data_IF_218906098280
#
_entry.id   IF_218906098280
#
_cell.length_a   1.000
_cell.length_b   1.000
_cell.length_c   1.000
_cell.angle_alpha   90.00
_cell.angle_beta   90.00
_cell.angle_gamma   90.00
#
_symmetry.space_group_name_H-M   'P 1'
#
loop_
_entity.id
_entity.type
_entity.pdbx_description
1 polymer ?
#
# COMPACT_ATOMS: atom_id res chain seq x y z
N UNK A 1 16.71 30.52 -1.64
CA UNK A 1 16.23 28.81 -2.16
C UNK A 1 16.30 28.06 -3.41
N UNK A 2 16.99 27.88 -3.79
CA UNK A 2 16.97 26.83 -5.19
C UNK A 2 15.72 26.45 -5.24
N UNK A 3 15.02 26.29 -6.40
CA UNK A 3 13.57 25.90 -6.86
C UNK A 3 14.18 23.92 -6.70
N UNK A 4 13.97 23.16 -5.99
CA UNK A 4 14.17 21.51 -5.79
C UNK A 4 13.51 21.16 -6.94
N UNK A 5 12.65 21.48 -8.04
CA UNK A 5 11.89 21.11 -8.63
C UNK A 5 12.26 20.30 -9.86
N UNK A 6 12.28 19.06 -10.14
CA UNK A 6 12.81 18.61 -11.22
C UNK A 6 12.08 19.24 -12.60
N UNK A 7 12.85 19.64 -13.81
CA UNK A 7 11.79 20.31 -15.27
C UNK A 7 11.45 18.75 -15.88
N UNK A 8 11.82 17.63 -15.42
CA UNK A 8 11.23 16.47 -15.90
C UNK A 8 9.87 15.91 -15.45
N UNK A 9 9.85 16.32 -14.32
CA UNK A 9 8.93 16.28 -13.59
C UNK A 9 7.57 16.92 -13.44
N UNK A 10 7.90 17.83 -14.55
CA UNK A 10 6.61 18.77 -14.82
C UNK A 10 5.05 18.11 -15.13
N UNK A 11 4.10 18.33 -14.84
CA UNK A 11 2.80 17.74 -15.05
C UNK A 11 2.27 18.62 -15.81
N UNK A 12 1.41 18.80 -17.02
CA UNK A 12 0.70 19.67 -18.17
C UNK A 12 -0.67 19.23 -17.61
N UNK A 13 -1.19 20.16 -17.57
CA UNK A 13 -2.72 19.53 -17.73
C UNK A 13 -3.68 19.87 -19.41
N UNK A 14 -3.73 18.73 -20.25
CA UNK A 14 -3.74 18.61 -21.30
C UNK A 14 -5.18 19.99 -21.82
N UNK A 15 -5.85 20.23 -21.26
CA UNK A 15 -6.68 21.84 -21.79
C UNK A 15 -6.89 22.79 -21.08
N UNK A 16 -5.66 23.26 -20.36
CA UNK A 16 -5.39 24.59 -19.62
C UNK A 16 -4.25 25.08 -19.92
N UNK A 17 -4.58 26.41 -20.28
CA UNK A 17 -2.70 27.22 -20.31
C UNK A 17 -2.36 27.69 -19.05
N UNK A 18 -2.66 26.66 -18.35
CA UNK A 18 -1.79 26.51 -16.58
C UNK A 18 -0.42 26.68 -16.64
N UNK A 19 0.13 27.12 -15.39
CA UNK A 19 1.42 26.55 -15.26
C UNK A 19 1.62 25.49 -14.55
N UNK A 20 2.11 24.66 -15.19
CA UNK A 20 2.51 23.08 -14.86
C UNK A 20 2.61 22.83 -13.25
N UNK A 21 1.62 21.94 -12.92
CA UNK A 21 1.79 20.97 -11.50
C UNK A 21 3.68 20.27 -11.51
N UNK A 22 3.77 20.41 -9.95
CA UNK A 22 4.94 19.53 -9.89
C UNK A 22 4.09 18.18 -9.29
N UNK A 23 4.90 17.11 -9.08
CA UNK A 23 4.42 15.77 -8.23
C UNK A 23 3.62 16.13 -6.56
N UNK A 24 4.52 17.02 -6.00
CA UNK A 24 4.09 17.27 -4.42
C UNK A 24 2.96 18.51 -4.55
N UNK A 25 2.79 19.18 -5.42
CA UNK A 25 1.50 20.05 -5.23
C UNK A 25 0.23 18.92 -5.34
N UNK A 26 0.46 17.74 -5.53
CA UNK A 26 -0.93 16.30 -5.26
C UNK A 26 -1.12 16.14 -4.03
N UNK A 27 -0.25 16.59 -2.88
CA UNK A 27 -0.41 16.60 -1.42
C UNK A 27 -1.17 17.39 -1.15
N UNK A 28 -1.65 18.75 -1.62
CA UNK A 28 -2.53 19.78 -1.68
C UNK A 28 -4.03 19.45 -1.42
N UNK A 29 -4.87 19.45 -0.96
CA UNK A 29 -6.53 18.72 -1.19
C UNK A 29 -7.05 19.55 -2.25
N UNK A 30 -6.45 21.32 -2.71
CA UNK A 30 -7.25 22.26 -2.93
C UNK A 30 -7.40 21.57 -4.93
N UNK A 31 -5.97 21.15 -5.00
CA UNK A 31 -5.15 20.42 -6.19
C UNK A 31 -6.30 18.87 -6.48
N UNK A 32 -6.38 18.56 -5.88
CA UNK A 32 -6.91 17.26 -6.00
C UNK A 32 -8.60 17.23 -6.21
N UNK A 33 -8.83 18.59 -5.48
CA UNK A 33 -10.57 18.70 -5.68
C UNK A 33 -11.03 20.00 -6.75
N UNK A 34 -10.06 20.38 -7.06
CA UNK A 34 -10.12 21.22 -8.37
C UNK A 34 -9.93 20.75 -9.66
N UNK A 35 -8.59 19.59 -9.96
CA UNK A 35 -8.27 18.73 -11.02
C UNK A 35 -9.09 17.61 -11.07
N UNK A 36 -9.62 17.17 -10.06
CA UNK A 36 -10.09 15.53 -10.23
C UNK A 36 -11.93 15.79 -10.84
N UNK A 37 -12.22 15.09 -11.26
CA UNK A 37 -13.90 14.46 -11.25
C UNK A 37 -13.76 13.77 -10.15
N UNK A 38 -14.81 13.88 -9.05
CA UNK A 38 -15.57 13.16 -7.93
C UNK A 38 -15.40 12.12 -8.71
N UNK A 39 -16.04 11.12 -9.96
CA UNK A 39 -16.14 9.88 -10.06
C UNK A 39 -14.55 9.65 -10.73
N UNK A 40 -13.75 10.39 -11.06
CA UNK A 40 -12.31 9.71 -11.06
C UNK A 40 -11.90 9.23 -9.59
N UNK A 41 -12.04 10.47 -8.90
CA UNK A 41 -10.92 10.40 -7.26
C UNK A 41 -12.21 9.04 -6.79
N UNK A 42 -12.71 8.46 -6.80
CA UNK A 42 -13.95 7.24 -6.61
C UNK A 42 -12.85 6.28 -6.94
N UNK A 43 -13.11 6.44 -8.59
CA UNK A 43 -12.59 5.17 -9.13
C UNK A 43 -11.09 4.75 -8.89
N UNK A 44 -10.16 5.85 -8.51
CA UNK A 44 -8.88 5.70 -8.02
C UNK A 44 -8.70 4.78 -6.69
N UNK A 45 -9.51 5.21 -5.70
CA UNK A 45 -9.69 4.78 -4.52
C UNK A 45 -10.08 3.07 -4.69
N UNK A 46 -11.28 3.21 -5.34
CA UNK A 46 -11.97 1.12 -5.79
C UNK A 46 -10.77 0.29 -6.27
N UNK A 47 -10.06 0.95 -7.51
CA UNK A 47 -8.49 0.39 -8.29
C UNK A 47 -8.09 -0.01 -6.86
N UNK A 48 -7.80 1.17 -5.59
CA UNK A 48 -6.83 1.03 -4.53
C UNK A 48 -7.25 -0.01 -4.19
N UNK A 49 -8.24 -0.40 -3.10
CA UNK A 49 -8.52 -1.51 -2.60
C UNK A 49 -9.06 -2.63 -3.45
N UNK A 50 -9.08 -3.06 -4.45
CA UNK A 50 -8.83 -4.07 -5.34
C UNK A 50 -7.58 -4.65 -5.51
N UNK A 51 -6.76 -3.41 -5.29
CA UNK A 51 -4.82 -4.05 -5.15
C UNK A 51 -4.11 -3.79 -6.19
N UNK A 52 -4.87 -2.69 -7.25
CA UNK A 52 -3.73 -2.38 -7.71
C UNK A 52 -2.57 -1.05 -7.29
N UNK A 53 -1.42 -0.62 -7.71
CA UNK A 53 -1.06 0.24 -6.95
C UNK A 53 -1.26 1.73 -6.94
N UNK A 54 -0.55 2.58 -5.97
CA UNK A 54 -0.75 3.73 -6.33
C UNK A 54 -0.60 4.20 -7.76
N UNK A 55 0.24 4.27 -8.30
CA UNK A 55 1.14 4.85 -9.95
C UNK A 55 -0.07 4.23 -11.15
N UNK A 56 -0.50 2.98 -10.81
CA UNK A 56 -1.41 2.25 -11.90
C UNK A 56 -2.91 2.90 -11.78
N UNK A 57 -3.10 2.67 -10.15
CA UNK A 57 -4.87 3.78 -9.96
C UNK A 57 -5.16 4.81 -10.50
N UNK A 58 -3.24 5.67 -10.53
CA UNK A 58 -3.56 7.27 -10.97
C UNK A 58 -3.47 7.47 -11.91
N UNK A 59 -2.65 6.58 -12.52
CA UNK A 59 -2.84 6.83 -14.45
C UNK A 59 -3.83 6.14 -15.17
N UNK A 60 -4.43 5.11 -14.31
CA UNK A 60 -6.17 4.65 -14.99
C UNK A 60 -7.02 5.51 -14.74
N UNK A 61 -7.05 6.29 -13.52
CA UNK A 61 -8.54 7.66 -13.13
C UNK A 61 -8.04 8.87 -13.93
N UNK A 62 -7.11 9.18 -13.69
CA UNK A 62 -6.29 10.51 -14.26
C UNK A 62 -5.69 10.99 -15.33
N UNK A 63 -4.77 9.80 -15.20
CA UNK A 63 -3.79 9.92 -16.96
C UNK A 63 -4.14 10.87 -18.04
N UNK A 64 -5.25 10.12 -18.52
CA UNK A 64 -5.78 11.00 -19.67
C UNK A 64 -6.04 12.69 -19.49
N UNK A 65 -6.33 13.02 -18.47
CA UNK A 65 -6.16 14.88 -17.93
C UNK A 65 -4.85 15.47 -18.20
N UNK A 66 -3.55 14.55 -18.11
CA UNK A 66 -2.19 14.89 -18.00
C UNK A 66 -1.47 14.66 -19.26
N UNK A 67 -0.59 15.42 -19.57
CA UNK A 67 0.81 15.46 -20.17
C UNK A 67 2.10 15.19 -19.15
N UNK A 68 2.99 14.25 -18.78
CA UNK A 68 3.86 14.11 -17.87
C UNK A 68 4.45 12.35 -18.06
N UNK A 69 5.37 12.69 -17.22
CA UNK A 69 6.47 11.47 -17.54
C UNK A 69 5.62 10.39 -16.63
N UNK A 70 5.52 9.11 -16.98
CA UNK A 70 5.10 7.99 -15.69
C UNK A 70 5.37 8.39 -14.83
N UNK A 71 7.08 7.99 -14.23
CA UNK A 71 7.65 8.48 -12.87
C UNK A 71 6.93 9.55 -12.55
N UNK A 72 6.63 10.99 -12.93
CA UNK A 72 5.81 12.01 -12.44
C UNK A 72 4.54 11.57 -12.11
N UNK A 73 3.68 11.23 -12.36
CA UNK A 73 2.45 10.59 -11.93
C UNK A 73 2.59 10.00 -11.11
N UNK A 74 3.66 8.45 -11.08
CA UNK A 74 3.35 7.75 -9.58
C UNK A 74 3.75 8.15 -8.24
N UNK A 75 4.89 9.45 -8.61
CA UNK A 75 5.33 10.44 -7.32
C UNK A 75 4.02 11.26 -7.04
N UNK A 76 2.90 11.76 -7.95
CA UNK A 76 2.15 12.28 -8.01
C UNK A 76 0.58 11.83 -6.94
N UNK A 77 0.92 10.50 -6.85
CA UNK A 77 -0.15 9.88 -6.60
C UNK A 77 0.60 9.16 -5.63
N UNK A 78 1.54 8.86 -5.16
CA UNK A 78 1.80 8.89 -3.12
C UNK A 78 1.73 10.20 -2.79
N UNK A 79 1.28 11.42 -3.23
CA UNK A 79 1.50 12.46 -2.62
C UNK A 79 0.19 13.02 -2.53
N UNK A 80 -1.00 12.47 -3.63
CA UNK A 80 -2.26 12.33 -3.37
C UNK A 80 -2.81 11.29 -2.81
N UNK A 81 -2.59 10.09 -2.27
CA UNK A 81 -3.00 9.52 -1.21
C UNK A 81 -2.95 10.09 0.10
N UNK A 82 -1.67 10.95 0.45
CA UNK A 82 -1.54 11.62 1.35
C UNK A 82 -3.21 12.87 2.26
N UNK A 83 -3.46 12.83 1.04
CA UNK A 83 -4.86 14.23 1.26
C UNK A 83 -5.62 13.23 2.18
N UNK A 84 -6.80 14.11 2.46
CA UNK A 84 -7.96 14.09 3.48
C UNK A 84 -8.91 13.33 2.19
N UNK A 85 -9.16 14.17 1.23
CA UNK A 85 -10.31 13.36 0.47
C UNK A 85 -9.42 12.41 -0.23
N UNK A 86 -8.80 11.72 -0.36
CA UNK A 86 -8.28 10.59 -0.89
C UNK A 86 -8.66 9.37 0.28
N UNK A 87 -8.27 10.03 1.38
CA UNK A 87 -8.55 8.90 2.81
C UNK A 87 -10.16 8.69 2.92
N UNK A 88 -11.00 9.60 2.94
CA UNK A 88 -12.41 9.52 2.75
C UNK A 88 -12.89 8.68 1.37
N UNK A 89 -12.46 9.18 0.40
CA UNK A 89 -12.88 8.26 -0.62
C UNK A 89 -12.67 6.70 -1.01
N UNK A 90 -11.22 6.21 -0.38
CA UNK A 90 -10.82 4.90 0.08
C UNK A 90 -11.79 4.34 1.05
N UNK A 91 -12.08 5.25 2.38
CA UNK A 91 -12.90 4.67 3.77
C UNK A 91 -14.08 4.46 2.85
N UNK A 92 -15.00 5.02 1.83
CA UNK A 92 -16.53 5.34 1.26
C UNK A 92 -15.71 3.82 0.57
N UNK A 93 -14.82 3.66 -0.42
CA UNK A 93 -14.43 2.44 -1.49
C UNK A 93 -14.25 0.97 -0.55
N UNK A 94 -13.93 0.91 0.43
CA UNK A 94 -13.57 0.19 1.34
C UNK A 94 -15.03 -0.44 1.99
N UNK A 95 -16.09 0.25 2.07
CA UNK A 95 -17.04 0.13 2.57
C UNK A 95 -18.18 -0.24 1.05
N UNK A 96 -17.97 -0.15 -0.34
CA UNK A 96 -18.81 -0.41 -1.22
C UNK A 96 -18.52 -1.66 -2.10
N UNK A 97 -16.59 -1.84 -2.38
CA UNK A 97 -16.49 -2.23 -2.90
C UNK A 97 -16.47 -3.86 -2.24
N UNK A 98 -17.17 -4.73 -3.73
CA UNK A 98 -17.59 -6.47 -3.36
C UNK A 98 -16.57 -7.35 -3.05
N UNK A 99 -16.57 -7.99 -1.35
CA UNK A 99 -15.03 -8.33 -1.23
C UNK A 99 -14.63 -9.82 -1.82
N UNK A 100 -15.68 -10.06 -2.46
CA UNK A 100 -15.66 -11.43 -3.46
C UNK A 100 -14.75 -10.49 -4.72
N UNK A 101 -14.99 -9.54 -5.64
CA UNK A 101 -14.61 -9.28 -6.57
C UNK A 101 -13.26 -8.84 -5.94
N UNK A 102 -12.91 -7.86 -5.30
CA UNK A 102 -11.36 -8.03 -4.55
C UNK A 102 -10.67 -9.03 -4.58
N UNK A 103 -11.40 -10.43 -3.55
CA UNK A 103 -10.14 -11.32 -3.51
C UNK A 103 -10.33 -12.15 -4.89
N UNK A 104 -11.25 -12.55 -6.53
CA UNK A 104 -10.56 -12.52 -7.53
C UNK A 104 -10.20 -11.86 -8.05
N UNK A 105 -9.67 -10.82 -8.22
CA UNK A 105 -8.83 -9.16 -8.94
C UNK A 105 -7.43 -10.21 -8.08
N UNK A 106 -7.26 -9.81 -6.82
CA UNK A 106 -6.19 -10.52 -6.04
C UNK A 106 -5.34 -11.70 -6.79
N UNK A 107 -6.43 -12.62 -6.95
CA UNK A 107 -5.83 -14.28 -7.40
C UNK A 107 -5.48 -14.07 -8.52
N UNK A 108 -6.17 -13.09 -9.52
CA UNK A 108 -6.13 -12.99 -11.12
C UNK A 108 -4.32 -12.19 -11.12
N UNK A 109 -4.28 -11.49 -10.06
CA UNK A 109 -2.75 -10.73 -9.93
C UNK A 109 -1.64 -11.93 -9.24
N UNK A 110 -2.07 -12.61 -8.56
CA UNK A 110 -1.08 -13.47 -8.00
C UNK A 110 -0.62 -14.36 -9.05
N UNK A 111 -1.72 -14.83 -10.16
CA UNK A 111 -1.57 -15.93 -10.87
C UNK A 111 -0.69 -15.09 -11.82
N UNK A 112 -0.84 -14.29 -12.39
CA UNK A 112 0.04 -13.27 -13.30
C UNK A 112 1.19 -12.99 -13.25
N UNK A 113 1.79 -12.68 -11.91
CA UNK A 113 2.95 -11.82 -11.43
C UNK A 113 3.83 -13.48 -11.05
N UNK A 114 2.97 -14.36 -9.99
CA UNK A 114 4.43 -15.87 -10.16
C UNK A 114 3.85 -16.37 -11.41
N UNK A 115 3.55 -16.47 -12.51
CA UNK A 115 4.27 -17.24 -13.66
C UNK A 115 5.41 -16.23 -14.30
N UNK A 116 5.13 -15.01 -14.65
CA UNK A 116 6.39 -14.02 -14.87
C UNK A 116 7.41 -14.33 -14.11
N UNK A 117 7.30 -14.76 -12.46
CA UNK A 117 8.24 -14.45 -11.51
C UNK A 117 8.98 -15.86 -11.78
N UNK A 118 7.79 -16.73 -12.15
CA UNK A 118 8.44 -18.39 -12.50
C UNK A 118 9.06 -18.51 -13.47
N UNK A 119 9.15 -18.18 -14.48
CA UNK A 119 9.44 -17.75 -16.03
C UNK A 119 10.78 -17.06 -15.59
N UNK A 120 11.12 -16.11 -14.92
CA UNK A 120 12.70 -15.53 -14.28
C UNK A 120 13.09 -16.71 -13.51
N UNK A 121 12.97 -17.00 -12.68
CA UNK A 121 13.35 -18.09 -11.97
C UNK A 121 13.78 -19.50 -12.38
N UNK A 122 13.25 -19.49 -13.21
CA UNK A 122 13.64 -20.65 -14.10
C UNK A 122 15.26 -20.23 -14.76
N UNK A 123 15.32 -19.27 -15.37
CA UNK A 123 15.95 -19.08 -15.84
C UNK A 123 17.46 -18.17 -15.04
N UNK A 124 17.21 -18.37 -13.57
CA UNK A 124 18.11 -18.04 -12.65
C UNK A 124 18.51 -19.28 -12.12
N UNK A 125 17.40 -20.25 -12.03
CA UNK A 125 18.28 -21.61 -11.98
C UNK A 125 18.86 -22.29 -12.28
N UNK A 126 19.44 -22.37 -14.10
CA UNK A 126 20.00 -22.85 -14.31
C UNK A 126 20.94 -22.45 -14.08
N UNK A 127 21.32 -21.11 -14.06
CA UNK A 127 22.75 -20.43 -13.50
C UNK A 127 23.04 -20.60 -12.13
N UNK A 128 22.32 -20.84 -11.15
CA UNK A 128 22.62 -21.44 -9.91
C UNK A 128 23.00 -22.76 -10.14
N UNK A 129 22.81 -23.79 -11.36
CA UNK A 129 23.21 -25.34 -11.15
C UNK A 129 24.52 -25.27 -11.14
N UNK A 130 25.82 -24.22 -11.70
CA UNK A 130 26.78 -24.07 -10.76
C UNK A 130 27.41 -23.33 -10.18
N UNK A 131 26.37 -22.73 -9.22
CA UNK A 131 26.83 -22.46 -7.75
C UNK A 131 26.70 -23.26 -6.66
N UNK A 132 28.27 -23.63 -6.01
CA UNK A 132 28.28 -23.87 -4.98
C UNK A 132 28.34 -23.43 -3.64
N UNK A 133 27.78 -23.15 -2.66
CA UNK A 133 27.19 -22.33 -2.04
C UNK A 133 28.30 -22.71 -0.91
N UNK A 134 29.08 -21.48 -0.57
CA UNK A 134 30.25 -21.57 0.64
C UNK A 134 29.53 -21.90 1.85
N UNK A 135 29.58 -23.23 2.63
CA UNK A 135 29.69 -24.00 3.22
C UNK A 135 29.58 -23.23 4.98
N UNK A 136 29.37 -21.96 5.55
CA UNK A 136 29.15 -21.91 7.00
C UNK A 136 28.72 -22.48 7.93
N UNK A 137 28.97 -23.24 8.88
CA UNK A 137 28.24 -23.79 9.98
C UNK A 137 27.93 -22.75 10.95
N UNK A 138 27.17 -22.18 10.54
CA UNK A 138 26.15 -21.58 11.42
C UNK A 138 24.70 -22.48 11.63
N UNK A 139 24.59 -22.66 13.12
CA UNK A 139 23.35 -23.79 13.72
C UNK A 139 22.38 -22.70 13.61
N UNK A 140 21.53 -23.73 12.20
CA UNK A 140 19.73 -23.31 12.19
C UNK A 140 19.08 -22.99 13.72
N UNK A 141 19.07 -24.18 14.75
CA UNK A 141 18.41 -24.46 15.69
C UNK A 141 17.93 -23.39 16.19
N UNK A 142 18.56 -22.10 16.42
CA UNK A 142 18.21 -21.11 17.03
C UNK A 142 17.24 -20.03 16.16
N UNK A 143 17.40 -20.16 14.93
CA UNK A 143 16.32 -19.30 13.81
C UNK A 143 14.83 -20.12 13.81
N UNK A 144 15.67 -22.01 13.87
CA UNK A 144 14.49 -22.41 14.15
C UNK A 144 13.24 -22.52 14.76
N UNK A 145 13.80 -22.59 16.28
CA UNK A 145 13.10 -22.01 17.19
C UNK A 145 12.50 -20.74 17.35
N UNK A 146 12.84 -19.85 17.07
CA UNK A 146 12.68 -18.22 16.91
C UNK A 146 11.40 -17.94 15.92
N UNK A 147 11.59 -18.71 14.50
CA UNK A 147 10.82 -18.82 13.76
C UNK A 147 9.34 -20.13 14.22
N UNK A 148 9.24 -20.98 14.59
CA UNK A 148 8.16 -21.34 15.52
C UNK A 148 7.56 -20.83 16.69
N UNK A 149 8.34 -19.53 16.99
CA UNK A 149 7.77 -19.20 18.68
C UNK A 149 6.72 -17.99 17.41
N UNK A 150 7.36 -17.61 16.93
CA UNK A 150 6.34 -16.46 15.85
C UNK A 150 5.31 -17.13 15.24
N UNK A 151 4.83 -18.44 14.85
CA UNK A 151 3.82 -18.63 14.21
C UNK A 151 2.96 -19.39 15.32
N UNK A 152 3.70 -19.62 16.79
CA UNK A 152 2.13 -19.53 17.59
C UNK A 152 1.55 -18.72 18.20
N UNK A 153 2.60 -17.10 18.32
CA UNK A 153 2.16 -15.75 18.41
C UNK A 153 1.11 -15.73 17.51
N UNK A 154 0.96 -15.81 16.01
CA UNK A 154 -0.09 -15.66 14.90
C UNK A 154 -0.77 -16.04 15.61
N UNK A 155 -0.69 -17.66 15.54
CA UNK A 155 -2.35 -18.33 15.98
C UNK A 155 -2.65 -17.84 16.95
N UNK A 156 -2.28 -17.93 18.08
CA UNK A 156 -3.02 -17.09 19.40
C UNK A 156 -3.39 -15.71 19.02
N UNK A 157 -3.00 -14.65 18.29
CA UNK A 157 -3.93 -13.66 17.54
C UNK A 157 -4.62 -13.98 16.76
N UNK A 158 -5.21 -15.01 16.37
CA UNK A 158 -6.20 -15.54 15.29
C UNK A 158 -7.39 -16.05 16.50
N UNK A 159 -6.95 -16.31 16.78
CA UNK A 159 -8.02 -17.56 18.13
C UNK A 159 -8.43 -16.42 18.69
N UNK A 160 -7.35 -15.76 19.45
CA UNK A 160 -8.28 -14.77 20.13
C UNK A 160 -9.05 -13.43 19.73
N UNK A 161 -9.15 -13.35 18.02
CA UNK A 161 -9.69 -12.70 17.37
C UNK A 161 -11.17 -13.33 16.93
N UNK A 162 -11.18 -15.19 16.45
CA UNK A 162 -11.92 -15.68 16.41
C UNK A 162 -13.04 -15.83 18.03
N UNK A 163 -12.26 -16.10 18.68
CA UNK A 163 -13.26 -16.08 20.30
C UNK A 163 -13.79 -14.27 20.94
N UNK A 164 -13.15 -13.36 20.56
CA UNK A 164 -13.03 -12.11 20.90
C UNK A 164 -14.29 -11.63 19.99
N UNK A 165 -14.80 -12.30 18.95
CA UNK A 165 -16.21 -11.66 18.01
C UNK A 165 -17.48 -12.38 19.39
N UNK A 166 -17.05 -13.04 20.21
CA UNK A 166 -18.46 -13.74 21.69
C UNK A 166 -17.80 -12.61 22.63
N UNK A 167 -18.73 -11.59 22.69
CA UNK A 167 -19.37 -11.17 24.04
C UNK A 167 -18.22 -9.91 24.68
N UNK A 168 -19.05 -8.88 24.86
CA UNK A 168 -18.32 -7.85 25.83
C UNK A 168 -17.59 -6.50 25.63
N UNK A 169 -18.78 -5.90 26.04
CA UNK A 169 -18.63 -4.44 26.20
C UNK A 169 -17.53 -3.68 26.64
N UNK A 170 -17.11 -2.53 26.01
CA UNK A 170 -16.25 -1.58 26.23
C UNK A 170 -16.27 -1.39 27.26
N UNK A 171 -15.37 -1.74 28.36
CA UNK A 171 -15.28 -1.23 29.82
C UNK A 171 -13.73 -1.34 30.31
N UNK A 172 -13.58 -2.84 29.90
CA UNK A 172 -12.29 -3.07 30.88
C UNK A 172 -11.16 -2.66 30.57
N UNK A 173 -10.88 -2.01 29.02
CA UNK A 173 -9.56 -2.09 28.77
C UNK A 173 -8.61 -0.63 29.41
N UNK A 174 -9.01 0.29 29.89
CA UNK A 174 -8.69 1.17 29.93
C UNK A 174 -8.43 1.19 31.82
N UNK A 175 -8.71 0.10 32.42
CA UNK A 175 -8.46 -0.27 34.25
C UNK A 175 -7.15 -0.50 33.86
N UNK A 176 -6.95 -1.76 32.61
CA UNK A 176 -5.23 -2.28 32.64
C UNK A 176 -4.02 -1.64 32.38
N UNK A 177 -4.67 -0.76 31.58
CA UNK A 177 -3.65 0.38 31.26
C UNK A 177 -2.27 1.37 32.38
N UNK A 178 -4.05 1.78 33.44
CA UNK A 178 -3.75 2.80 34.46
C UNK A 178 -2.59 1.70 35.38
N UNK A 179 -3.33 0.14 35.75
CA UNK A 179 -2.12 -0.24 36.86
C UNK A 179 -0.86 -0.47 36.57
N UNK A 180 -0.59 -0.43 35.20
CA UNK A 180 1.03 -0.74 34.65
C UNK A 180 2.03 0.50 34.79
N UNK A 181 1.48 1.95 34.80
CA UNK A 181 2.56 2.74 34.88
C UNK A 181 1.96 3.80 36.03
N UNK A 182 1.42 3.23 36.96
CA UNK A 182 1.60 4.06 37.97
C UNK A 182 2.00 3.38 39.26
N UNK A 183 3.54 3.12 39.33
CA UNK A 183 4.09 3.81 40.48
C UNK A 183 5.99 3.60 40.56
N UNK A 184 6.50 4.85 40.18
CA UNK A 184 7.96 4.95 40.16
C UNK A 184 8.77 6.42 40.40
N UNK A 185 8.52 7.47 40.79
CA UNK A 185 9.19 8.26 40.89
C UNK A 185 9.13 8.94 42.60
N UNK A 186 10.16 8.13 43.31
CA UNK A 186 10.54 8.84 44.34
C UNK A 186 12.28 9.48 44.19
#
# INVERSE_FOLDING_TARGET
MPSTKNPLHAIRLCNQHQAPLQPGDFAADCVSRVSFHPKARRLHAMLRVVGFSAAESFMAAFGKGYIAHPDALALAADHYETTLTFKRELKEALETVDPQARDNELERHVEMYSAAANDAAMHLRVALNAYEPEEYRYSNDAHQTAFAAILELRKEEIEERAHGRSCVTLTEHEERQNALFGRSFE
#
